data_IF_852570617994
#
_entry.id   IF_852570617994
#
_cell.length_a   1.000
_cell.length_b   1.000
_cell.length_c   1.000
_cell.angle_alpha   90.00
_cell.angle_beta   90.00
_cell.angle_gamma   90.00
#
_symmetry.space_group_name_H-M   'P 1'
#
loop_
_entity.id
_entity.type
_entity.pdbx_description
1 polymer ?
#
# COMPACT_ATOMS: atom_id res chain seq x y z
N UNK A 1 16.98 45.13 32.91
CA UNK A 1 15.60 45.13 33.65
C UNK A 1 14.01 44.34 33.10
N UNK A 2 14.27 44.58 31.49
CA UNK A 2 13.21 43.53 30.94
C UNK A 2 13.50 42.23 31.05
N UNK A 3 14.66 42.27 30.30
CA UNK A 3 14.92 40.47 30.00
C UNK A 3 15.03 39.10 31.02
N UNK A 4 15.53 40.19 32.14
CA UNK A 4 15.47 39.61 33.73
C UNK A 4 14.32 39.14 34.44
N UNK A 5 13.42 40.56 34.22
CA UNK A 5 11.88 40.30 34.60
C UNK A 5 10.94 38.81 33.36
N UNK A 6 11.38 39.12 32.48
CA UNK A 6 10.78 37.84 31.86
C UNK A 6 11.38 36.40 32.06
N UNK A 7 13.00 36.54 32.42
CA UNK A 7 13.74 35.29 32.88
C UNK A 7 13.07 34.71 34.54
N UNK A 8 12.75 35.81 34.95
CA UNK A 8 11.80 35.66 36.24
C UNK A 8 10.22 34.95 36.87
N UNK A 9 9.55 35.32 35.48
CA UNK A 9 8.56 34.99 35.53
C UNK A 9 8.38 33.82 34.95
N UNK A 10 9.03 33.58 33.91
CA UNK A 10 9.19 32.00 33.06
C UNK A 10 9.58 31.10 34.62
N UNK A 11 10.39 31.26 35.06
CA UNK A 11 11.23 30.55 36.23
C UNK A 11 10.22 30.09 36.74
N UNK A 12 9.27 31.17 37.66
CA UNK A 12 8.39 30.75 38.09
C UNK A 12 6.83 30.26 37.95
N UNK A 13 6.86 30.35 36.13
CA UNK A 13 5.68 29.48 35.79
C UNK A 13 5.79 28.50 35.65
N UNK A 14 7.25 28.03 35.48
CA UNK A 14 7.74 26.24 35.33
C UNK A 14 7.66 25.40 37.07
N UNK A 15 8.16 26.11 37.58
CA UNK A 15 8.27 26.05 38.66
C UNK A 15 6.30 25.42 39.30
N UNK A 16 5.99 26.54 39.17
CA UNK A 16 4.43 26.28 39.49
C UNK A 16 3.84 25.54 38.69
N UNK A 17 4.05 24.90 37.17
CA UNK A 17 3.58 23.75 36.50
C UNK A 17 4.02 22.33 37.40
N UNK A 18 5.33 23.03 37.45
CA UNK A 18 5.74 21.04 37.88
C UNK A 18 5.43 20.94 39.21
N UNK A 19 4.60 21.90 39.98
CA UNK A 19 3.82 21.31 41.57
C UNK A 19 2.78 21.21 41.25
N UNK A 20 1.80 21.37 39.39
CA UNK A 20 0.47 21.01 39.54
C UNK A 20 -0.02 19.39 40.02
N UNK A 21 -0.82 19.20 40.42
CA UNK A 21 -1.79 18.18 40.57
C UNK A 21 -2.31 18.00 39.04
N UNK A 22 -2.79 16.49 39.07
CA UNK A 22 -3.58 15.76 37.95
C UNK A 22 -4.83 16.81 37.73
N UNK A 23 -5.07 16.92 38.55
CA UNK A 23 -6.51 17.52 38.71
C UNK A 23 -6.26 18.98 38.11
N UNK A 24 -5.31 19.62 38.73
CA UNK A 24 -5.54 21.46 38.68
C UNK A 24 -4.19 21.26 36.66
N UNK A 25 -3.67 20.11 36.56
CA UNK A 25 -3.17 19.86 34.90
C UNK A 25 -4.27 19.71 34.20
N UNK A 26 -5.25 19.37 34.57
CA UNK A 26 -6.53 18.95 33.34
C UNK A 26 -7.20 19.84 33.17
N UNK A 27 -7.87 20.66 34.17
CA UNK A 27 -8.48 22.14 34.54
C UNK A 27 -7.98 23.17 33.50
N UNK A 28 -6.43 23.13 33.90
CA UNK A 28 -5.76 24.46 32.59
C UNK A 28 -5.74 23.64 31.26
N UNK A 29 -5.51 22.77 31.26
CA UNK A 29 -5.54 22.17 29.92
C UNK A 29 -7.15 21.99 29.12
N UNK A 30 -8.10 22.16 30.08
CA UNK A 30 -9.54 21.98 29.07
C UNK A 30 -9.62 23.51 29.65
N UNK A 31 -9.28 24.86 29.93
CA UNK A 31 -9.41 25.69 29.68
C UNK A 31 -8.47 26.31 28.87
N UNK A 32 -7.56 25.85 28.50
CA UNK A 32 -6.66 26.26 27.01
C UNK A 32 -7.30 25.85 25.82
N UNK A 33 -8.15 24.83 26.27
CA UNK A 33 -8.34 24.39 24.59
C UNK A 33 -10.06 24.61 24.22
N UNK A 34 -10.56 25.22 25.39
CA UNK A 34 -11.69 25.64 25.37
C UNK A 34 -11.15 27.32 24.70
N UNK A 35 -10.52 28.00 25.39
CA UNK A 35 -10.00 29.40 24.80
C UNK A 35 -9.36 29.28 23.42
N UNK A 36 -8.68 27.62 23.25
CA UNK A 36 -8.43 27.83 21.31
C UNK A 36 -9.02 27.97 20.32
N UNK A 37 -10.08 26.91 20.72
CA UNK A 37 -11.56 26.55 20.35
C UNK A 37 -12.43 27.89 20.30
N UNK A 38 -12.20 28.37 20.86
CA UNK A 38 -12.85 29.83 20.82
C UNK A 38 -12.24 30.67 20.08
N UNK A 39 -10.94 31.08 19.86
CA UNK A 39 -10.02 31.62 19.18
C UNK A 39 -10.16 31.21 17.31
N UNK A 40 -10.11 29.66 17.59
CA UNK A 40 -10.32 29.25 16.37
C UNK A 40 -12.35 29.07 15.45
N UNK A 41 -12.96 29.40 16.59
CA UNK A 41 -14.87 29.31 15.97
C UNK A 41 -14.74 31.09 15.47
N UNK A 42 -13.55 32.46 16.11
CA UNK A 42 -13.41 33.50 15.56
C UNK A 42 -12.47 33.73 14.57
N UNK A 43 -11.95 32.89 13.86
CA UNK A 43 -10.75 33.57 13.10
C UNK A 43 -11.86 33.68 11.33
N UNK A 44 -11.59 34.61 11.00
CA UNK A 44 -11.59 35.18 9.95
C UNK A 44 -11.11 34.05 8.72
N UNK A 45 -11.83 33.81 7.51
CA UNK A 45 -11.18 33.02 6.23
C UNK A 45 -10.08 33.15 6.00
N UNK A 46 -9.10 34.50 6.01
CA UNK A 46 -8.24 34.56 5.70
C UNK A 46 -7.32 34.36 6.88
N UNK A 47 -7.48 34.56 7.87
CA UNK A 47 -6.55 33.64 9.21
C UNK A 47 -6.55 32.19 9.14
N UNK A 48 -7.82 31.64 9.25
CA UNK A 48 -7.67 30.13 9.03
C UNK A 48 -7.08 29.03 7.96
N UNK A 49 -6.98 30.18 6.50
CA UNK A 49 -6.19 29.89 5.40
C UNK A 49 -4.69 30.17 5.62
N UNK A 50 -4.28 31.14 6.74
CA UNK A 50 -2.83 31.59 6.85
C UNK A 50 -2.40 30.45 7.98
N UNK A 51 -3.22 29.83 9.07
CA UNK A 51 -2.90 29.00 9.82
C UNK A 51 -3.19 27.63 9.35
N UNK A 52 -3.73 27.42 8.38
CA UNK A 52 -4.13 25.92 7.66
C UNK A 52 -2.32 26.01 6.86
N UNK A 53 -2.12 27.08 6.41
CA UNK A 53 -1.38 26.88 5.81
C UNK A 53 0.47 27.08 6.70
N UNK A 54 0.04 27.52 7.64
CA UNK A 54 1.70 27.28 8.12
C UNK A 54 1.33 25.87 8.69
N UNK A 55 -0.02 25.54 9.24
CA UNK A 55 0.12 23.80 9.64
C UNK A 55 1.10 22.68 8.48
N UNK A 56 0.62 23.32 7.46
CA UNK A 56 1.40 22.31 6.00
C UNK A 56 2.61 22.41 6.15
N UNK A 57 3.07 24.02 5.94
CA UNK A 57 4.70 24.22 5.86
C UNK A 57 5.34 23.02 7.31
N UNK A 58 4.77 23.28 8.70
CA UNK A 58 5.46 22.70 9.37
C UNK A 58 5.27 21.15 9.66
N UNK A 59 4.37 20.67 8.76
CA UNK A 59 3.73 19.01 8.91
C UNK A 59 5.21 18.61 7.44
N UNK A 60 4.93 19.86 6.70
CA UNK A 60 6.09 19.17 5.21
C UNK A 60 7.79 19.31 5.64
N UNK A 61 8.26 20.38 6.88
CA UNK A 61 9.28 21.09 7.34
C UNK A 61 9.53 19.45 8.04
N UNK A 62 8.48 18.53 9.10
CA UNK A 62 8.63 17.88 9.37
C UNK A 62 8.97 16.20 9.42
N UNK A 63 7.99 16.16 7.97
CA UNK A 63 7.90 14.70 7.38
C UNK A 63 9.53 14.47 6.47
N UNK A 64 10.04 15.97 5.67
CA UNK A 64 11.65 15.85 5.79
C UNK A 64 12.74 15.70 6.41
N UNK A 65 12.74 16.21 7.56
CA UNK A 65 13.50 15.67 8.66
C UNK A 65 13.23 14.04 9.41
N UNK A 66 12.26 13.38 8.70
CA UNK A 66 12.21 11.97 9.42
C UNK A 66 12.77 11.34 8.81
N UNK A 67 13.73 10.26 9.43
CA UNK A 67 14.45 9.10 9.11
C UNK A 67 13.87 8.02 7.99
N UNK A 68 14.39 7.24 7.72
CA UNK A 68 13.73 5.89 7.01
C UNK A 68 13.06 5.30 8.23
N UNK A 69 13.39 4.63 8.82
CA UNK A 69 12.45 4.60 10.29
C UNK A 69 11.01 5.05 10.72
N UNK A 70 11.19 6.25 10.45
CA UNK A 70 10.32 6.94 10.74
C UNK A 70 9.01 6.98 9.82
N UNK A 71 9.67 6.91 8.72
CA UNK A 71 9.12 7.03 7.46
C UNK A 71 7.88 5.59 7.62
N UNK A 72 8.73 4.62 7.52
CA UNK A 72 8.23 3.25 7.42
C UNK A 72 7.70 2.89 8.20
N UNK A 73 7.40 3.22 9.75
CA UNK A 73 6.51 3.04 10.66
C UNK A 73 5.33 3.97 10.48
N UNK A 74 5.68 4.92 9.55
CA UNK A 74 4.23 6.00 9.73
C UNK A 74 3.50 5.12 8.27
N UNK A 75 4.45 5.05 7.21
CA UNK A 75 3.72 3.67 6.13
C UNK A 75 2.95 2.89 6.69
N UNK A 76 3.36 1.89 7.71
CA UNK A 76 2.52 1.20 8.24
C UNK A 76 1.54 1.51 8.62
N UNK A 77 1.25 2.42 9.62
CA UNK A 77 0.74 2.93 10.42
C UNK A 77 -0.65 3.12 9.40
N UNK A 78 -0.23 3.96 8.41
CA UNK A 78 -1.30 4.33 6.88
C UNK A 78 -2.11 3.20 6.10
N UNK A 79 -0.95 1.74 6.01
CA UNK A 79 -1.65 1.16 5.42
C UNK A 79 -2.37 -0.54 6.06
N UNK A 80 -2.90 0.35 7.64
CA UNK A 80 -3.89 -0.80 8.36
C UNK A 80 -5.17 -0.37 7.64
N UNK A 81 -5.50 -1.22 6.67
CA UNK A 81 -6.96 -1.48 6.23
C UNK A 81 -7.42 -2.08 7.04
N UNK A 82 -7.22 -2.84 7.60
CA UNK A 82 -7.91 -3.87 9.16
C UNK A 82 -9.29 -3.40 8.98
N UNK A 83 -9.79 -1.91 9.51
CA UNK A 83 -10.55 -0.87 9.88
C UNK A 83 -11.87 -1.21 8.84
N UNK A 84 -11.64 -0.94 7.69
CA UNK A 84 -12.81 -0.69 6.44
C UNK A 84 -13.87 -1.72 7.05
N UNK A 85 -14.86 -1.53 6.58
CA UNK A 85 -16.28 -1.81 6.71
C UNK A 85 -16.43 -2.30 4.92
N UNK A 86 -17.28 -3.09 5.13
CA UNK A 86 -17.65 -4.12 3.43
C UNK A 86 -18.15 -2.91 2.69
N UNK A 87 -18.84 -1.94 3.14
CA UNK A 87 -19.60 -1.04 2.47
C UNK A 87 -18.21 0.52 1.81
N UNK A 88 -17.46 0.30 2.94
CA UNK A 88 -16.24 1.24 2.66
C UNK A 88 -15.28 0.65 1.41
N UNK A 89 -15.54 -0.87 1.55
CA UNK A 89 -14.00 -1.21 0.20
C UNK A 89 -14.81 -1.42 -0.59
N UNK A 90 -16.52 -1.60 -0.72
CA UNK A 90 -16.78 -1.49 -2.02
C UNK A 90 -17.16 0.04 -2.91
N UNK A 91 -17.58 0.79 -2.35
CA UNK A 91 -16.80 2.61 -2.25
C UNK A 91 -15.46 2.41 -3.17
N UNK A 92 -14.50 2.62 -2.35
CA UNK A 92 -12.91 2.34 -2.24
C UNK A 92 -12.78 1.48 -4.13
N UNK A 93 -13.49 0.18 -3.88
CA UNK A 93 -12.91 -0.63 -5.03
C UNK A 93 -13.70 0.13 -6.18
N UNK A 94 -14.84 0.55 -6.68
CA UNK A 94 -15.70 1.29 -7.33
C UNK A 94 -14.92 2.93 -7.88
N UNK A 95 -14.43 3.45 -6.72
CA UNK A 95 -13.83 4.92 -7.55
C UNK A 95 -12.13 4.44 -7.69
N UNK A 96 -11.71 3.39 -7.33
CA UNK A 96 -10.22 2.78 -7.78
C UNK A 96 -10.70 2.58 -9.08
N UNK A 97 -11.65 1.72 -9.87
CA UNK A 97 -12.11 1.11 -11.19
C UNK A 97 -12.54 1.80 -11.73
N UNK A 98 -13.30 3.45 -11.36
CA UNK A 98 -13.70 4.62 -12.29
C UNK A 98 -12.42 5.47 -12.19
N UNK A 99 -11.35 5.64 -11.49
CA UNK A 99 -10.42 6.35 -11.73
C UNK A 99 -9.87 5.75 -13.02
N UNK A 100 -9.26 4.34 -12.93
CA UNK A 100 -8.78 3.23 -13.67
C UNK A 100 -9.02 3.49 -15.40
N UNK A 101 -10.38 3.15 -15.62
CA UNK A 101 -10.87 4.15 -16.47
C UNK A 101 -10.86 5.01 -17.07
N UNK A 102 -11.32 6.03 -16.56
CA UNK A 102 -10.67 7.12 -16.85
C UNK A 102 -9.27 7.58 -17.70
N UNK A 103 -8.47 7.28 -16.42
CA UNK A 103 -6.39 6.88 -16.92
C UNK A 103 -6.53 6.42 -18.34
N UNK A 104 -7.13 5.31 -18.46
CA UNK A 104 -7.15 4.68 -19.85
C UNK A 104 -7.85 4.84 -21.15
N UNK A 105 -8.54 6.10 -20.70
CA UNK A 105 -9.62 6.87 -21.74
C UNK A 105 -8.37 7.86 -22.38
N UNK A 106 -8.31 8.32 -21.25
CA UNK A 106 -7.34 9.64 -21.35
C UNK A 106 -5.87 9.10 -22.24
N UNK A 107 -4.61 7.85 -21.95
CA UNK A 107 -3.91 7.74 -22.56
C UNK A 107 -3.92 7.81 -23.78
N UNK A 108 -2.46 8.21 -24.44
CA UNK A 108 -1.95 8.12 -25.54
C UNK A 108 -1.82 7.00 -26.39
N UNK A 109 -1.94 7.22 -27.47
CA UNK A 109 -1.17 5.73 -28.31
C UNK A 109 0.01 4.87 -28.00
N UNK A 110 0.91 5.72 -27.23
CA UNK A 110 2.20 5.73 -27.62
C UNK A 110 2.13 4.97 -25.25
N UNK A 111 1.71 5.81 -24.60
CA UNK A 111 1.29 5.26 -23.41
C UNK A 111 0.26 4.21 -23.31
N UNK A 112 -0.38 3.92 -24.07
CA UNK A 112 -1.11 2.11 -24.61
C UNK A 112 -0.20 1.02 -24.70
N UNK A 113 0.72 1.51 -25.91
CA UNK A 113 1.58 0.55 -26.31
C UNK A 113 2.08 -0.01 -24.75
N UNK A 114 2.95 1.00 -24.35
CA UNK A 114 4.28 0.67 -23.53
C UNK A 114 2.97 -0.11 -22.28
N UNK A 115 2.09 0.23 -22.22
CA UNK A 115 1.40 -0.65 -20.92
C UNK A 115 1.07 -1.84 -21.24
N UNK A 116 1.03 -2.59 -22.67
CA UNK A 116 0.41 -3.49 -23.64
C UNK A 116 1.66 -4.03 -23.28
N UNK A 117 2.66 -3.89 -23.97
CA UNK A 117 4.30 -4.53 -23.47
C UNK A 117 4.37 -4.34 -22.36
N UNK A 118 4.28 -3.77 -20.94
CA UNK A 118 4.45 -4.14 -19.84
C UNK A 118 3.87 -5.40 -19.26
N UNK A 119 2.39 -5.35 -19.82
CA UNK A 119 1.13 -6.35 -19.37
C UNK A 119 1.82 -7.91 -20.26
N UNK A 120 2.25 -7.83 -21.34
CA UNK A 120 2.95 -9.20 -22.06
C UNK A 120 3.97 -9.29 -21.59
N UNK A 121 4.88 -8.60 -20.86
CA UNK A 121 6.57 -8.69 -20.35
C UNK A 121 6.28 -10.06 -19.07
N UNK A 122 4.75 -8.76 -18.31
CA UNK A 122 4.67 -9.61 -16.77
C UNK A 122 3.61 -10.87 -16.95
N UNK A 123 3.09 -11.28 -18.26
CA UNK A 123 2.30 -12.64 -18.27
C UNK A 123 3.55 -13.22 -18.54
N UNK A 124 4.48 -13.14 -19.56
CA UNK A 124 5.40 -13.69 -20.08
C UNK A 124 6.53 -14.91 -18.87
N UNK A 125 6.83 -13.55 -17.56
CA UNK A 125 7.25 -13.84 -16.78
C UNK A 125 6.37 -14.79 -16.05
N UNK A 126 5.71 -14.37 -15.49
CA UNK A 126 4.63 -15.09 -14.84
C UNK A 126 4.13 -16.74 -15.32
N UNK A 127 4.67 -17.12 -16.48
CA UNK A 127 4.67 -18.22 -17.10
C UNK A 127 5.92 -18.73 -17.05
N UNK A 128 6.67 -18.19 -17.24
CA UNK A 128 8.00 -18.50 -16.97
C UNK A 128 8.52 -19.35 -15.93
N UNK A 129 8.09 -18.57 -14.66
CA UNK A 129 8.09 -19.49 -13.20
C UNK A 129 7.06 -20.23 -12.87
N UNK A 130 6.49 -20.85 -13.84
CA UNK A 130 5.20 -21.73 -14.19
C UNK A 130 6.06 -22.96 -14.41
N UNK A 131 6.93 -22.54 -15.96
CA UNK A 131 7.81 -23.77 -16.48
C UNK A 131 8.65 -24.08 -15.51
N UNK A 132 9.43 -22.95 -14.62
CA UNK A 132 11.11 -23.33 -14.02
C UNK A 132 11.18 -24.64 -13.45
N UNK A 133 9.78 -24.57 -12.70
CA UNK A 133 9.70 -25.57 -11.97
C UNK A 133 10.00 -27.21 -12.56
N UNK A 134 9.73 -27.71 -13.96
CA UNK A 134 9.88 -28.72 -14.68
C UNK A 134 11.46 -28.83 -15.53
N UNK A 135 11.69 -27.76 -15.15
CA UNK A 135 13.44 -27.83 -15.93
C UNK A 135 14.58 -28.71 -15.43
N UNK A 136 14.13 -29.91 -16.23
CA UNK A 136 15.41 -30.66 -16.09
C UNK A 136 14.53 -31.96 -15.28
N UNK A 137 12.92 -31.58 -14.85
CA UNK A 137 12.18 -33.24 -14.40
C UNK A 137 11.82 -34.20 -14.84
N UNK A 138 12.14 -34.01 -16.14
CA UNK A 138 12.10 -34.92 -17.49
C UNK A 138 13.21 -36.05 -17.45
N UNK A 139 14.68 -35.67 -16.80
CA UNK A 139 15.74 -36.39 -16.45
C UNK A 139 15.66 -36.97 -15.09
N UNK A 140 15.01 -36.29 -14.18
CA UNK A 140 14.24 -37.29 -12.83
C UNK A 140 13.53 -38.20 -12.72
N UNK A 141 12.77 -38.76 -13.55
CA UNK A 141 11.82 -39.45 -13.86
C UNK A 141 11.71 -40.23 -12.51
N UNK A 142 11.04 -40.47 -12.24
CA UNK A 142 10.34 -41.03 -10.34
C UNK A 142 9.24 -41.72 -10.30
N UNK A 143 9.08 -42.61 -10.57
CA UNK A 143 7.79 -43.80 -11.06
C UNK A 143 6.65 -43.61 -9.63
N UNK A 144 6.77 -43.41 -8.87
CA UNK A 144 6.36 -43.17 -7.65
C UNK A 144 4.90 -41.26 -8.07
N UNK A 145 5.56 -40.72 -8.66
CA UNK A 145 4.89 -39.42 -9.03
C UNK A 145 3.82 -39.85 -9.61
N UNK A 146 2.32 -39.05 -10.00
CA UNK A 146 1.55 -39.73 -10.41
C UNK A 146 1.58 -38.13 -11.83
N UNK A 147 2.77 -38.45 -12.84
CA UNK A 147 2.57 -37.60 -13.47
C UNK A 147 1.30 -37.41 -14.78
N UNK A 148 0.04 -38.69 -14.56
CA UNK A 148 -0.83 -38.32 -15.61
C UNK A 148 -1.88 -37.41 -14.83
N UNK A 149 -2.12 -37.16 -13.47
CA UNK A 149 -2.77 -35.88 -13.42
C UNK A 149 -2.12 -34.66 -12.48
N UNK A 150 -0.74 -34.21 -13.51
CA UNK A 150 0.04 -33.17 -12.87
C UNK A 150 -0.58 -32.00 -13.48
N UNK A 151 -1.07 -31.20 -12.72
CA UNK A 151 -2.00 -30.00 -13.25
C UNK A 151 -0.97 -29.13 -14.43
N UNK A 152 0.29 -29.46 -14.69
CA UNK A 152 1.06 -28.69 -15.22
C UNK A 152 1.39 -29.85 -16.72
N UNK A 153 1.24 -30.70 -16.74
CA UNK A 153 1.44 -31.54 -17.79
C UNK A 153 0.12 -32.53 -18.40
N UNK A 154 -0.40 -31.45 -19.18
CA UNK A 154 -1.62 -32.50 -20.72
C UNK A 154 -0.93 -33.17 -21.58
N UNK A 155 -0.35 -34.15 -21.38
CA UNK A 155 0.39 -35.42 -22.28
C UNK A 155 -1.09 -36.02 -22.97
N UNK A 156 -2.10 -35.60 -22.57
CA UNK A 156 -3.40 -36.42 -24.09
C UNK A 156 -3.46 -38.02 -23.85
N UNK A 157 -4.35 -38.52 -23.94
CA UNK A 157 -4.52 -39.99 -24.13
C UNK A 157 -4.48 -40.74 -25.04
N UNK A 158 -3.38 -41.95 -25.24
CA UNK A 158 -2.62 -42.57 -26.09
C UNK A 158 -3.93 -43.00 -26.73
N UNK A 159 -4.36 -42.76 -27.63
CA UNK A 159 -5.80 -43.75 -28.46
C UNK A 159 -6.24 -44.16 -29.56
N UNK A 160 -4.60 -43.79 -29.94
CA UNK A 160 -4.14 -44.64 -31.92
C UNK A 160 -3.27 -45.83 -31.42
N UNK A 161 -3.57 -46.79 -32.43
CA UNK A 161 -3.17 -48.31 -32.19
C UNK A 161 -1.75 -48.11 -32.96
N UNK A 162 -0.58 -48.78 -32.89
CA UNK A 162 1.01 -48.54 -33.98
C UNK A 162 0.30 -50.02 -34.84
N UNK A 163 0.74 -49.46 -36.27
CA UNK A 163 0.24 -50.84 -37.11
C UNK A 163 1.36 -51.37 -37.22
N UNK A 164 2.47 -51.68 -36.11
CA UNK A 164 3.98 -52.34 -36.19
C UNK A 164 3.96 -53.34 -34.92
N UNK A 165 2.92 -52.70 -34.08
CA UNK A 165 3.09 -53.49 -32.56
C UNK A 165 2.64 -53.42 -31.49
N UNK A 166 1.07 -53.41 -32.36
CA UNK A 166 -0.17 -52.93 -31.31
C UNK A 166 -0.67 -52.18 -29.60
N UNK A 167 0.96 -51.38 -29.83
CA UNK A 167 1.03 -50.76 -28.86
C UNK A 167 -0.10 -49.03 -29.09
N UNK A 168 -0.80 -49.04 -28.26
CA UNK A 168 -1.23 -47.53 -27.69
C UNK A 168 -0.33 -46.59 -27.96
N UNK A 169 -0.53 -45.19 -28.85
CA UNK A 169 0.26 -44.51 -29.50
C UNK A 169 -0.47 -42.86 -29.65
N UNK A 170 0.25 -41.71 -29.29
CA UNK A 170 -0.34 -40.59 -29.27
C UNK A 170 -1.11 -40.23 -30.67
N UNK A 171 -2.53 -39.41 -31.10
CA UNK A 171 -2.68 -39.07 -31.89
C UNK A 171 -1.72 -38.08 -33.16
N UNK A 172 -1.06 -38.47 -33.98
CA UNK A 172 -0.19 -37.77 -34.51
C UNK A 172 0.74 -37.82 -34.36
N UNK A 173 1.44 -39.02 -33.61
CA UNK A 173 2.67 -39.57 -33.37
C UNK A 173 3.51 -39.91 -34.64
N UNK A 174 4.29 -39.81 -35.48
CA UNK A 174 4.89 -40.31 -36.60
C UNK A 174 5.19 -42.12 -36.21
N UNK A 175 4.98 -42.24 -37.38
CA UNK A 175 5.26 -43.46 -37.95
C UNK A 175 6.51 -44.85 -36.82
#
# INVERSE_FOLDING_TARGET
>A
QRQTRLGDQCSRQTASRDAESLEQTRARTDDQRARQGASRAAESPEQRQTRLGDQRARQASSRDAKSSEQRQTRFGSLRAREAESPEQTRIRIDDQRSRQGASRAAETPEQRRTRSEDQRRRQAASRAVHWTFMEGEAFRYDPANNYDNHPQLHIGQMTDVCSYCDALKWPGEAP
#
